data_IF_997385348174
#
_entry.id   IF_997385348174
#
_cell.length_a   1.000
_cell.length_b   1.000
_cell.length_c   1.000
_cell.angle_alpha   90.00
_cell.angle_beta   90.00
_cell.angle_gamma   90.00
#
_symmetry.space_group_name_H-M   'P 1'
#
loop_
_entity.id
_entity.type
_entity.pdbx_description
1 polymer ?
#
# COMPACT_ATOMS: atom_id res chain seq x y z
N UNK A 1 39.94 -53.61 44.59
CA UNK A 1 38.87 -54.69 44.61
C UNK A 1 39.42 -54.81 46.70
N UNK A 2 38.17 -53.63 46.71
CA UNK A 2 37.43 -53.47 48.13
C UNK A 2 37.01 -51.96 48.25
N UNK A 3 35.96 -51.73 47.58
CA UNK A 3 34.39 -51.99 49.10
C UNK A 3 35.09 -51.36 50.02
N UNK A 4 34.65 -50.67 50.31
CA UNK A 4 34.12 -49.49 51.85
C UNK A 4 32.99 -48.29 51.58
N UNK A 5 31.64 -49.32 51.66
CA UNK A 5 30.40 -48.87 52.00
C UNK A 5 30.29 -48.53 53.50
N UNK A 6 29.43 -47.38 53.72
CA UNK A 6 29.25 -47.34 55.44
C UNK A 6 29.11 -45.91 55.64
N UNK A 7 28.21 -45.26 56.65
CA UNK A 7 26.99 -45.25 57.02
C UNK A 7 26.89 -44.25 57.63
N UNK A 8 25.33 -44.02 57.21
CA UNK A 8 25.08 -42.67 58.13
C UNK A 8 24.81 -42.03 59.42
N UNK A 9 24.76 -40.94 59.07
CA UNK A 9 24.64 -40.03 60.16
C UNK A 9 23.16 -39.08 60.09
N UNK A 10 22.37 -39.53 60.30
CA UNK A 10 21.07 -38.29 60.93
C UNK A 10 21.54 -37.54 61.68
N UNK A 11 20.59 -36.14 61.87
CA UNK A 11 20.40 -34.90 62.78
C UNK A 11 20.80 -33.65 62.28
N UNK A 12 19.83 -33.07 62.43
CA UNK A 12 18.79 -32.48 62.63
C UNK A 12 19.11 -30.54 63.20
N UNK A 13 18.13 -29.94 62.82
CA UNK A 13 18.35 -28.42 63.24
C UNK A 13 18.47 -27.49 62.19
N UNK A 14 17.23 -26.78 61.24
CA UNK A 14 16.62 -25.76 61.44
C UNK A 14 17.28 -24.55 61.44
N UNK A 15 17.03 -23.43 59.83
CA UNK A 15 16.86 -22.31 60.49
C UNK A 15 16.79 -21.50 59.10
N UNK A 16 15.42 -21.12 58.25
CA UNK A 16 15.64 -20.02 57.91
C UNK A 16 15.98 -19.75 56.61
N UNK A 17 14.87 -19.73 55.43
CA UNK A 17 14.23 -19.03 55.31
C UNK A 17 14.41 -18.00 54.23
N UNK A 18 14.73 -18.09 52.84
CA UNK A 18 15.20 -17.34 52.16
C UNK A 18 14.33 -17.42 50.31
N UNK A 19 13.43 -17.87 50.53
CA UNK A 19 13.12 -17.80 48.52
C UNK A 19 13.76 -16.49 47.77
N UNK A 20 14.62 -17.03 47.08
CA UNK A 20 14.61 -15.93 46.15
C UNK A 20 14.45 -17.22 44.61
N UNK A 21 13.32 -16.92 44.50
CA UNK A 21 13.05 -17.39 43.00
C UNK A 21 13.44 -17.12 41.83
N UNK A 22 14.20 -17.27 41.33
CA UNK A 22 14.74 -16.39 40.08
C UNK A 22 13.37 -16.26 38.71
N UNK A 23 13.19 -15.67 38.60
CA UNK A 23 11.95 -15.37 37.27
C UNK A 23 12.58 -14.77 36.70
N UNK A 24 12.81 -15.52 35.25
CA UNK A 24 13.31 -15.14 33.94
C UNK A 24 11.86 -14.36 33.55
N UNK A 25 12.00 -12.99 33.40
CA UNK A 25 11.32 -12.10 32.59
C UNK A 25 11.91 -12.13 30.67
N UNK A 26 10.82 -12.86 30.52
CA UNK A 26 10.87 -13.07 28.74
C UNK A 26 10.49 -12.00 28.30
N UNK A 27 10.99 -11.74 27.27
CA UNK A 27 11.26 -10.58 25.97
C UNK A 27 9.75 -10.47 25.72
N UNK A 28 9.18 -9.02 25.88
CA UNK A 28 8.03 -8.54 24.95
C UNK A 28 7.86 -8.24 23.95
N UNK A 29 8.49 -8.46 22.39
CA UNK A 29 8.46 -8.14 21.37
C UNK A 29 7.11 -7.86 21.49
N UNK A 30 6.95 -5.80 21.35
CA UNK A 30 5.92 -5.11 21.00
C UNK A 30 5.41 -5.46 19.16
N UNK A 31 4.96 -6.54 19.17
CA UNK A 31 3.88 -6.65 17.74
C UNK A 31 2.93 -5.05 17.29
N UNK A 32 3.86 -4.43 17.15
CA UNK A 32 3.09 -3.07 15.97
C UNK A 32 2.06 -4.09 15.03
N UNK A 33 0.77 -4.07 15.56
CA UNK A 33 -0.14 -4.14 14.84
C UNK A 33 -0.63 -3.38 13.92
N UNK A 34 0.20 -3.58 12.81
CA UNK A 34 -0.49 -3.25 11.51
C UNK A 34 -1.40 -3.49 11.42
N UNK A 35 -2.18 -2.20 11.25
CA UNK A 35 -4.03 -2.60 10.91
C UNK A 35 -4.05 -2.63 9.59
N UNK A 36 -4.44 -4.00 8.92
CA UNK A 36 -4.49 -4.29 7.64
C UNK A 36 -6.31 -4.59 7.23
N UNK A 37 -6.96 -3.67 6.58
CA UNK A 37 -7.94 -3.40 6.47
C UNK A 37 -8.38 -3.84 4.97
N UNK A 38 -9.06 -4.57 4.27
CA UNK A 38 -9.63 -5.20 2.98
C UNK A 38 -10.57 -4.09 2.46
N UNK A 39 -10.30 -3.29 1.58
CA UNK A 39 -10.57 -2.12 0.73
C UNK A 39 -11.22 -2.59 -0.66
N UNK A 40 -12.35 -3.32 -1.00
CA UNK A 40 -12.91 -3.69 -1.70
C UNK A 40 -12.80 -2.43 -3.08
N UNK A 41 -13.32 -1.13 -2.26
CA UNK A 41 -13.46 0.09 -2.92
C UNK A 41 -12.45 0.56 -3.97
N UNK A 42 -10.81 0.29 -3.71
CA UNK A 42 -10.14 0.87 -4.05
C UNK A 42 -9.07 -0.25 -4.78
N UNK A 43 -10.05 -1.48 -4.97
CA UNK A 43 -9.41 -2.39 -6.14
C UNK A 43 -9.95 -1.52 -7.59
N UNK A 44 -9.19 -1.48 -8.64
CA UNK A 44 -8.88 -1.06 -9.93
C UNK A 44 -9.50 -2.42 -10.54
N UNK A 45 -10.66 -2.01 -11.39
CA UNK A 45 -11.44 -3.22 -11.97
C UNK A 45 -10.97 -3.57 -13.74
N UNK A 46 -10.18 -4.17 -13.44
CA UNK A 46 -8.92 -4.58 -14.70
C UNK A 46 -9.75 -4.42 -16.10
N UNK A 47 -11.28 -4.38 -16.09
CA UNK A 47 -12.20 -5.01 -16.97
C UNK A 47 -13.06 -4.04 -17.77
N UNK A 48 -13.47 -2.65 -16.95
CA UNK A 48 -13.03 -1.39 -17.11
C UNK A 48 -12.64 -0.33 -18.38
N UNK A 49 -12.73 0.07 -19.05
CA UNK A 49 -11.86 1.13 -20.02
C UNK A 49 -11.68 2.15 -19.00
N UNK A 50 -10.22 2.87 -19.00
CA UNK A 50 -9.63 3.56 -18.29
C UNK A 50 -9.46 5.33 -19.83
N UNK A 51 -10.35 5.87 -18.78
CA UNK A 51 -10.56 7.11 -19.39
C UNK A 51 -9.76 8.19 -18.78
N UNK A 52 -8.97 9.01 -19.61
CA UNK A 52 -7.94 10.08 -18.80
C UNK A 52 -8.02 11.42 -19.27
N UNK A 53 -8.33 12.76 -18.74
CA UNK A 53 -8.62 13.85 -19.14
C UNK A 53 -7.81 14.89 -18.57
N UNK A 54 -7.61 15.62 -19.15
CA UNK A 54 -5.83 17.10 -19.03
C UNK A 54 -6.67 17.78 -20.03
N UNK A 55 -5.69 19.14 -19.02
CA UNK A 55 -5.75 20.47 -20.48
C UNK A 55 -4.85 20.39 -20.98
N UNK A 56 -3.36 19.82 -20.92
CA UNK A 56 -2.16 19.36 -22.06
C UNK A 56 -1.73 17.72 -21.51
N UNK A 57 -1.32 17.34 -22.59
CA UNK A 57 -0.86 16.06 -22.77
C UNK A 57 0.43 15.94 -23.45
N UNK A 58 1.28 15.76 -22.96
CA UNK A 58 3.38 16.28 -23.88
C UNK A 58 3.30 14.50 -23.31
N UNK A 59 3.75 13.76 -24.87
CA UNK A 59 4.59 12.63 -24.91
C UNK A 59 6.00 12.57 -25.08
N UNK A 60 6.94 12.07 -24.30
CA UNK A 60 8.21 12.38 -24.79
C UNK A 60 8.45 10.82 -25.37
N UNK A 61 8.52 10.85 -26.07
CA UNK A 61 9.07 9.42 -26.79
C UNK A 61 10.68 8.39 -26.46
N UNK A 62 11.26 9.60 -26.46
CA UNK A 62 12.97 8.97 -26.03
C UNK A 62 12.96 8.69 -24.49
N UNK A 63 12.07 9.32 -23.82
CA UNK A 63 12.28 9.20 -22.21
C UNK A 63 11.31 8.14 -21.62
N UNK A 64 9.94 7.51 -22.83
CA UNK A 64 9.20 6.85 -22.68
C UNK A 64 8.35 7.01 -21.24
N UNK A 65 7.94 8.38 -21.64
CA UNK A 65 7.32 8.81 -20.54
C UNK A 65 5.98 9.94 -21.20
N UNK A 66 4.46 9.80 -21.03
CA UNK A 66 3.62 11.14 -20.95
C UNK A 66 3.33 11.87 -20.10
N UNK A 67 3.37 13.19 -20.17
CA UNK A 67 2.82 13.89 -18.87
C UNK A 67 1.68 14.78 -19.10
N UNK A 68 0.87 14.57 -18.17
CA UNK A 68 -0.27 15.23 -18.35
C UNK A 68 -0.90 15.99 -17.47
N UNK A 69 -0.74 17.24 -17.65
CA UNK A 69 -1.15 18.46 -16.88
C UNK A 69 -1.95 19.32 -16.70
N UNK A 70 -2.43 19.73 -16.14
CA UNK A 70 -3.63 20.55 -15.55
C UNK A 70 -5.26 19.57 -15.67
N UNK A 71 -5.87 19.90 -14.40
CA UNK A 71 -7.02 19.05 -14.05
C UNK A 71 -7.18 17.70 -14.73
N UNK A 72 -5.87 17.12 -13.96
CA UNK A 72 -5.84 15.42 -14.39
C UNK A 72 -7.09 14.99 -14.08
N UNK A 73 -7.77 14.24 -14.59
CA UNK A 73 -8.99 13.12 -14.27
C UNK A 73 -8.58 11.76 -14.82
N UNK A 74 -9.09 10.99 -13.96
CA UNK A 74 -8.88 9.57 -14.37
C UNK A 74 -10.30 9.02 -13.85
N UNK A 75 -10.79 8.10 -14.52
CA UNK A 75 -11.83 7.52 -14.76
C UNK A 75 -11.99 5.94 -14.70
N UNK A 76 -12.67 4.83 -14.30
CA UNK A 76 -12.17 3.76 -14.56
C UNK A 76 -13.24 2.89 -13.24
N UNK A 77 -14.62 2.55 -13.90
CA UNK A 77 -15.66 1.62 -13.50
C UNK A 77 -15.87 3.10 -12.58
N UNK A 78 -16.39 2.33 -11.33
CA UNK A 78 -16.58 3.13 -10.23
C UNK A 78 -15.60 4.05 -9.45
N UNK A 79 -14.69 3.98 -10.03
CA UNK A 79 -12.82 4.77 -9.38
C UNK A 79 -12.78 6.31 -10.40
N UNK A 80 -12.65 7.50 -9.58
CA UNK A 80 -11.83 8.47 -10.32
C UNK A 80 -10.95 8.80 -9.34
N UNK A 81 -10.08 9.04 -10.08
CA UNK A 81 -8.69 9.38 -9.57
C UNK A 81 -8.14 11.50 -9.98
N UNK A 82 -7.89 12.23 -9.38
CA UNK A 82 -7.40 13.54 -10.00
C UNK A 82 -6.30 14.13 -9.25
N UNK A 83 -5.64 15.17 -9.99
CA UNK A 83 -5.00 15.16 -9.70
C UNK A 83 -4.17 16.70 -10.58
N UNK A 84 -3.30 17.79 -10.22
CA UNK A 84 -2.80 18.48 -11.02
C UNK A 84 -1.74 18.17 -12.18
N UNK A 85 -0.98 17.08 -11.38
CA UNK A 85 -0.15 16.29 -12.49
C UNK A 85 -0.14 14.96 -12.86
N UNK A 86 0.39 14.49 -13.64
CA UNK A 86 0.21 12.95 -13.82
C UNK A 86 1.46 12.76 -14.69
N UNK A 87 2.52 11.58 -14.47
CA UNK A 87 3.59 11.06 -15.32
C UNK A 87 3.10 9.45 -15.73
N UNK A 88 2.92 8.97 -16.86
CA UNK A 88 2.67 7.60 -17.25
C UNK A 88 4.25 7.61 -17.43
N UNK A 89 4.39 6.58 -17.09
CA UNK A 89 6.31 5.87 -17.27
C UNK A 89 5.48 4.52 -18.95
N UNK A 90 5.61 4.36 -19.64
CA UNK A 90 5.80 2.89 -20.36
C UNK A 90 6.98 2.23 -20.29
N UNK A 91 7.02 0.98 -20.39
CA UNK A 91 8.03 0.10 -20.67
C UNK A 91 8.22 0.26 -22.44
N UNK A 92 9.90 0.25 -22.50
CA UNK A 92 10.44 0.23 -23.80
C UNK A 92 10.06 -1.37 -24.08
N UNK A 93 8.79 -1.19 -25.09
CA UNK A 93 8.96 -2.88 -25.62
C UNK A 93 9.35 -2.87 -26.58
N UNK A 94 10.39 -4.04 -26.30
CA UNK A 94 11.65 -4.19 -27.71
C UNK A 94 9.95 -5.46 -28.25
N UNK A 95 9.30 -4.92 -29.82
CA UNK A 95 9.36 -5.51 -30.18
C UNK A 95 8.44 -7.15 -30.14
N UNK A 96 7.00 -7.01 -29.43
CA UNK A 96 7.01 -8.15 -29.10
C UNK A 96 6.47 -8.68 -30.55
N UNK A 97 6.98 -9.74 -31.10
CA UNK A 97 6.28 -10.54 -32.45
C UNK A 97 5.41 -10.59 -32.47
N UNK A 98 4.28 -9.91 -33.20
CA UNK A 98 3.07 -10.58 -33.88
C UNK A 98 3.24 -12.29 -34.31
N UNK A 99 2.06 -13.39 -33.59
CA UNK A 99 2.30 -14.63 -34.12
C UNK A 99 2.49 -14.75 -35.73
N UNK A 100 2.80 -14.02 -36.21
CA UNK A 100 2.73 -13.90 -38.07
C UNK A 100 4.17 -13.55 -38.11
N UNK A 101 5.40 -13.19 -37.50
CA UNK A 101 6.74 -13.49 -37.97
C UNK A 101 6.71 -11.71 -38.32
N UNK A 102 5.86 -10.89 -38.43
CA UNK A 102 6.25 -9.37 -38.57
C UNK A 102 6.44 -8.42 -37.71
N UNK A 103 7.87 -8.20 -37.95
CA UNK A 103 8.71 -7.27 -36.84
C UNK A 103 8.16 -6.20 -37.03
N UNK A 104 7.59 -5.97 -35.99
CA UNK A 104 6.96 -4.42 -35.73
C UNK A 104 7.61 -3.53 -36.12
N UNK A 105 7.84 -2.64 -36.34
CA UNK A 105 9.02 -1.62 -36.26
C UNK A 105 8.69 -0.99 -34.56
N UNK A 106 10.29 -0.73 -34.35
CA UNK A 106 10.62 -0.50 -33.01
C UNK A 106 10.48 1.30 -32.58
N UNK A 107 9.52 1.40 -33.14
CA UNK A 107 9.04 2.81 -33.38
C UNK A 107 7.59 2.90 -31.96
N UNK A 108 8.27 3.79 -30.55
CA UNK A 108 7.44 4.03 -29.54
C UNK A 108 6.48 3.60 -29.43
N UNK A 109 6.18 2.83 -28.35
CA UNK A 109 4.84 2.17 -27.17
C UNK A 109 4.09 3.41 -27.23
N UNK A 110 3.10 3.92 -28.10
CA UNK A 110 2.60 4.98 -28.37
C UNK A 110 1.25 5.00 -27.54
N UNK A 111 1.09 5.80 -26.41
CA UNK A 111 -0.57 6.45 -26.04
C UNK A 111 -1.58 6.30 -26.99
N UNK A 112 -1.08 6.52 -27.94
CA UNK A 112 -1.99 6.83 -29.24
C UNK A 112 -2.64 5.21 -30.12
N UNK A 113 -1.66 4.05 -29.44
CA UNK A 113 -2.21 3.28 -30.37
C UNK A 113 -2.86 2.06 -29.40
N UNK A 114 -3.48 2.96 -28.21
CA UNK A 114 -3.87 1.71 -27.28
C UNK A 114 -3.36 0.94 -26.41
N UNK A 115 -2.32 0.42 -26.76
CA UNK A 115 -1.52 -0.83 -26.45
C UNK A 115 -0.48 -0.61 -25.58
N UNK A 116 -0.04 0.26 -24.85
CA UNK A 116 1.09 0.58 -23.68
C UNK A 116 0.98 -0.17 -23.35
N UNK A 117 1.92 -0.95 -23.14
CA UNK A 117 2.45 -1.81 -21.38
C UNK A 117 2.78 -0.31 -20.40
N UNK A 118 2.14 0.29 -19.83
CA UNK A 118 2.23 0.85 -18.83
C UNK A 118 3.34 0.49 -17.75
N UNK A 119 3.83 0.50 -17.12
CA UNK A 119 5.00 0.58 -16.35
C UNK A 119 4.45 0.90 -14.69
N UNK A 120 4.21 2.34 -14.77
CA UNK A 120 4.11 2.99 -13.47
C UNK A 120 3.72 4.68 -13.97
N UNK A 121 2.77 4.68 -13.03
CA UNK A 121 1.72 6.36 -13.16
C UNK A 121 2.22 6.79 -11.63
N UNK A 122 2.82 7.94 -11.98
CA UNK A 122 3.36 8.91 -10.74
C UNK A 122 2.14 10.48 -11.21
N UNK A 123 1.29 10.56 -9.49
CA UNK A 123 0.63 11.44 -9.58
C UNK A 123 1.04 12.53 -8.57
N UNK A 124 0.64 14.09 -9.04
CA UNK A 124 1.52 14.71 -8.47
C UNK A 124 0.35 16.29 -7.90
N UNK A 125 0.80 16.99 -7.12
CA UNK A 125 0.40 18.35 -7.28
C UNK A 125 -1.66 18.01 -6.55
N UNK A 126 -1.89 17.39 -5.74
CA UNK A 126 -2.98 16.98 -4.85
C UNK A 126 -3.37 16.28 -5.39
N UNK A 127 -3.65 15.04 -5.09
CA UNK A 127 -4.31 13.47 -5.53
C UNK A 127 -5.51 13.85 -4.78
N UNK A 128 -6.71 13.27 -5.52
CA UNK A 128 -7.70 12.84 -4.92
C UNK A 128 -8.58 11.85 -5.22
N UNK A 129 -8.52 10.44 -4.75
CA UNK A 129 -9.41 9.75 -5.54
C UNK A 129 -10.57 9.48 -4.54
N UNK A 130 -11.20 8.92 -5.37
CA UNK A 130 -12.66 8.25 -4.81
C UNK A 130 -13.40 6.78 -5.61
N UNK A 131 -13.72 6.10 -4.51
CA UNK A 131 -14.39 4.73 -5.59
C UNK A 131 -15.76 4.62 -4.67
N UNK A 132 -16.83 4.61 -4.77
CA UNK A 132 -17.81 3.84 -4.14
C UNK A 132 -18.32 5.26 -2.67
N UNK A 133 -17.73 4.44 -1.52
CA UNK A 133 -18.36 5.37 -0.37
C UNK A 133 -16.85 6.00 0.25
N UNK A 134 -15.36 5.53 -0.46
CA UNK A 134 -14.09 6.21 -0.28
C UNK A 134 -13.79 6.82 -0.85
N UNK A 135 -12.83 7.61 0.02
CA UNK A 135 -12.29 8.52 -0.51
C UNK A 135 -10.84 9.14 -0.09
N UNK A 136 -9.38 8.84 -0.92
CA UNK A 136 -8.29 9.14 -0.28
C UNK A 136 -7.61 10.65 -1.01
N UNK A 137 -6.57 11.02 0.11
CA UNK A 137 -6.56 12.47 -0.75
C UNK A 137 -5.06 12.47 0.30
N UNK A 138 -4.43 12.79 -0.86
CA UNK A 138 -2.70 13.01 -0.56
C UNK A 138 -1.70 14.48 -1.26
N UNK A 139 -1.19 14.39 -0.78
CA UNK A 139 -0.02 15.66 -1.59
C UNK A 139 -0.05 14.83 -3.52
N UNK A 140 1.18 13.42 -2.95
CA UNK A 140 1.53 12.76 -4.45
C UNK A 140 0.74 11.29 -4.17
N UNK A 141 1.02 10.77 -5.51
CA UNK A 141 1.21 9.03 -5.65
C UNK A 141 1.62 8.32 -6.26
N UNK A 142 1.97 7.20 -6.33
CA UNK A 142 2.83 6.27 -7.58
C UNK A 142 1.74 4.65 -7.48
N UNK A 143 1.38 4.51 -8.80
CA UNK A 143 1.01 3.10 -9.56
C UNK A 143 2.04 2.59 -9.90
N UNK A 144 2.43 1.29 -8.96
CA UNK A 144 3.09 0.35 -10.17
C UNK A 144 2.59 -1.06 -10.67
N UNK A 145 2.63 -0.80 -11.75
CA UNK A 145 1.27 -2.00 -12.53
C UNK A 145 2.09 -3.12 -12.55
N UNK A 146 3.14 -3.27 -12.32
CA UNK A 146 4.16 -4.85 -11.81
C UNK A 146 3.77 -5.35 -10.40
N UNK A 147 3.67 -4.72 -9.63
CA UNK A 147 4.11 -4.76 -8.18
C UNK A 147 1.75 -4.70 -7.84
N UNK A 148 1.69 -3.81 -8.61
CA UNK A 148 -0.48 -3.73 -8.12
C UNK A 148 -0.24 -3.34 -7.40
N UNK A 149 0.84 -1.80 -6.90
CA UNK A 149 0.81 -1.74 -5.27
C UNK A 149 0.92 0.29 -5.95
N UNK A 150 -0.22 0.74 -5.23
CA UNK A 150 -0.88 1.89 -5.23
C UNK A 150 -0.11 2.37 -3.69
N UNK A 151 0.46 3.70 -3.80
CA UNK A 151 0.79 4.39 -2.66
C UNK A 151 0.44 6.05 -3.01
N UNK A 152 -0.16 6.57 -1.76
CA UNK A 152 -0.23 8.17 -1.86
C UNK A 152 0.56 8.19 -0.66
N UNK A 153 1.10 9.48 -0.82
CA UNK A 153 2.23 9.89 0.04
C UNK A 153 2.00 11.57 0.53
N UNK A 154 2.37 12.29 1.17
CA UNK A 154 2.32 13.51 1.54
C UNK A 154 2.35 13.92 3.36
N UNK A 155 2.38 15.50 3.39
CA UNK A 155 2.03 15.84 4.82
C UNK A 155 0.92 15.10 5.52
N UNK A 156 -0.21 14.99 5.19
CA UNK A 156 -1.13 14.75 5.61
C UNK A 156 -1.88 13.73 4.11
N UNK A 157 -2.06 12.26 4.63
CA UNK A 157 -2.93 11.42 3.82
C UNK A 157 -4.08 10.94 4.61
N UNK A 158 -5.05 11.68 4.06
CA UNK A 158 -6.59 11.12 4.42
C UNK A 158 -7.29 9.98 4.06
N UNK A 159 -7.89 9.67 5.02
CA UNK A 159 -8.50 8.03 4.03
C UNK A 159 -9.80 8.34 4.69
N UNK A 160 -11.01 8.32 3.94
CA UNK A 160 -12.09 8.58 4.51
C UNK A 160 -13.10 6.93 3.96
N UNK A 161 -13.78 6.54 4.63
CA UNK A 161 -14.74 5.19 4.20
C UNK A 161 -16.17 5.78 4.90
N UNK A 162 -17.36 6.30 4.07
CA UNK A 162 -18.46 6.53 5.02
C UNK A 162 -18.12 8.03 5.81
N UNK A 163 -18.33 7.67 7.30
CA UNK A 163 -18.22 8.32 7.99
C UNK A 163 -16.88 8.06 8.69
N UNK A 164 -16.52 7.29 8.98
CA UNK A 164 -15.01 6.94 9.24
C UNK A 164 -13.98 7.46 8.49
N UNK A 165 -12.81 8.32 9.05
CA UNK A 165 -12.10 8.95 8.67
C UNK A 165 -10.68 8.32 9.35
N UNK A 166 -9.54 8.41 8.84
CA UNK A 166 -8.22 7.69 9.30
C UNK A 166 -7.05 8.77 8.44
N UNK A 167 -6.56 9.21 9.06
CA UNK A 167 -5.39 9.94 8.70
C UNK A 167 -3.84 9.15 9.06
N UNK A 168 -2.69 9.60 8.49
CA UNK A 168 -1.70 9.15 8.37
C UNK A 168 -0.45 9.97 7.21
N UNK A 169 0.34 9.71 7.05
CA UNK A 169 1.25 10.06 5.95
C UNK A 169 1.52 9.62 4.77
N UNK A 170 1.09 8.05 4.74
CA UNK A 170 1.63 7.11 3.58
C UNK A 170 0.30 6.14 3.84
N UNK A 171 -0.34 6.29 2.34
CA UNK A 171 -1.60 5.04 2.21
C UNK A 171 -0.94 4.27 1.18
N UNK A 172 -0.29 3.03 1.45
CA UNK A 172 -0.44 1.71 0.69
C UNK A 172 -0.94 0.41 0.84
N UNK A 173 -1.87 0.48 -0.80
CA UNK A 173 -2.80 -0.35 -0.79
C UNK A 173 -2.15 -1.43 -2.18
N UNK A 174 -2.96 -2.67 -2.09
CA UNK A 174 -2.65 -3.49 -2.90
C UNK A 174 -3.79 -4.17 -3.30
N UNK A 175 -3.64 -3.87 -4.81
CA UNK A 175 -4.58 -3.72 -6.19
C UNK A 175 -5.03 -5.77 -5.72
N UNK A 176 -4.09 -6.23 -5.98
CA UNK A 176 -4.27 -7.84 -6.06
C UNK A 176 -5.01 -8.40 -4.91
N UNK A 177 -4.93 -7.68 -3.57
CA UNK A 177 -5.37 -8.81 -2.30
C UNK A 177 -6.53 -7.47 -1.80
N UNK A 178 -6.67 -6.45 -2.04
CA UNK A 178 -7.68 -5.31 -1.94
C UNK A 178 -6.84 -4.63 -0.35
N UNK A 179 -5.48 -5.01 0.33
CA UNK A 179 -5.06 -4.68 1.81
C UNK A 179 -4.40 -3.17 1.24
N UNK A 180 -5.01 -2.84 2.52
CA UNK A 180 -4.97 -0.92 2.36
C UNK A 180 -4.05 -0.91 3.76
N UNK A 181 -2.93 -0.30 3.78
CA UNK A 181 -2.24 0.13 5.33
C UNK A 181 -1.81 1.79 5.05
N UNK A 182 -2.11 2.19 6.19
CA UNK A 182 -2.13 3.81 6.43
C UNK A 182 -0.64 3.73 7.95
N UNK A 183 0.41 4.28 7.33
CA UNK A 183 1.11 4.32 8.27
C UNK A 183 1.43 6.01 8.55
N UNK A 184 2.30 5.81 9.76
CA UNK A 184 2.00 7.66 10.51
C UNK A 184 3.32 7.99 10.46
N UNK A 185 4.77 7.59 9.92
CA UNK A 185 5.89 8.16 9.60
C UNK A 185 6.59 8.91 10.79
N UNK A 186 6.52 7.65 11.89
CA UNK A 186 6.85 8.75 13.27
C UNK A 186 5.56 9.27 13.86
N UNK A 187 4.66 9.55 13.51
CA UNK A 187 3.91 10.32 14.16
C UNK A 187 2.60 8.71 14.68
N UNK A 188 1.68 9.61 15.15
CA UNK A 188 0.04 8.78 15.52
C UNK A 188 -0.76 8.23 14.44
N UNK A 189 -1.06 7.28 14.08
CA UNK A 189 -2.32 7.11 12.69
C UNK A 189 -3.52 7.58 14.14
N UNK A 190 -4.09 8.48 13.25
CA UNK A 190 -5.53 9.04 13.85
C UNK A 190 -6.51 8.38 13.30
N UNK A 191 -7.26 7.91 14.07
CA UNK A 191 -8.92 7.22 13.55
C UNK A 191 -9.67 8.01 14.02
N UNK A 192 -11.29 8.24 13.14
CA UNK A 192 -12.44 9.12 13.80
C UNK A 192 -13.92 7.76 13.42
N UNK A 193 -14.10 7.40 13.94
CA UNK A 193 -15.09 6.45 14.17
C UNK A 193 -16.20 7.32 14.46
N UNK A 194 -17.66 7.14 13.64
CA UNK A 194 -18.92 7.76 13.41
C UNK A 194 -19.39 6.67 14.65
N UNK A 195 -19.87 6.83 15.82
CA UNK A 195 -20.96 6.41 16.44
C UNK A 195 -21.95 5.83 15.90
N UNK A 196 -22.58 6.66 14.97
CA UNK A 196 -23.66 5.73 13.84
C UNK A 196 -23.36 5.26 12.76
N UNK A 197 -21.98 4.88 12.52
CA UNK A 197 -21.47 3.76 11.82
C UNK A 197 -22.02 2.45 12.25
N UNK A 198 -21.62 2.17 13.84
CA UNK A 198 -22.03 0.96 14.46
C UNK A 198 -23.46 0.65 13.92
N UNK A 199 -23.72 -1.07 13.18
CA UNK A 199 -24.73 -1.70 13.18
C UNK A 199 -25.06 -1.90 14.64
N UNK A 200 -26.14 -1.62 15.05
CA UNK A 200 -26.93 -1.55 16.03
C UNK A 200 -27.20 -3.43 15.70
N UNK A 201 -26.34 -4.25 16.00
CA UNK A 201 -26.83 -5.47 16.55
C UNK A 201 -27.90 -6.27 17.37
#
# INVERSE_FOLDING_TARGET
MTIDCHFSLRKSGITLGGSALALLLMAGAALAQATTSQMDGLKLDSNQPIQIESDKLEIHDQEHKADFTGNVKVVQGKTTLQAGHMTVFYKAQGGDTQPNGAKADAGAASISSGNADIDRIIVTDKVFLSSGTQTATADNGSFDMAQQLFVLKGEKVVLSDGPNVFTGCQLTVHMQTGQAQLDSCGGRVQIQLDPKSQKKN
#
